data_IF_235873777146
#
_entry.id   IF_235873777146
#
_cell.length_a   1.000
_cell.length_b   1.000
_cell.length_c   1.000
_cell.angle_alpha   90.00
_cell.angle_beta   90.00
_cell.angle_gamma   90.00
#
_symmetry.space_group_name_H-M   'P 1'
#
loop_
_entity.id
_entity.type
_entity.pdbx_description
1 polymer ?
#
# COMPACT_ATOMS: atom_id res chain seq x y z
N UNK A 1 -10.91 -9.30 -27.49
CA UNK A 1 -11.12 -8.77 -25.93
C UNK A 1 -9.92 -9.31 -24.93
N UNK A 2 -8.94 -8.71 -24.76
CA UNK A 2 -7.70 -8.85 -23.88
C UNK A 2 -8.23 -9.70 -22.28
N UNK A 3 -8.03 -10.62 -21.89
CA UNK A 3 -8.11 -11.76 -20.84
C UNK A 3 -7.13 -10.81 -19.54
N UNK A 4 -7.95 -10.37 -18.57
CA UNK A 4 -7.30 -9.67 -17.36
C UNK A 4 -6.07 -11.02 -16.82
N UNK A 5 -4.91 -10.55 -17.32
CA UNK A 5 -3.58 -11.31 -16.44
C UNK A 5 -3.40 -11.10 -15.10
N UNK A 6 -4.01 -12.51 -14.13
CA UNK A 6 -4.13 -12.16 -13.06
C UNK A 6 -2.65 -12.26 -12.06
N UNK A 7 -2.01 -13.14 -12.46
CA UNK A 7 -0.50 -13.45 -12.44
C UNK A 7 0.42 -12.47 -12.34
N UNK A 8 0.04 -11.37 -13.49
CA UNK A 8 0.72 -10.54 -14.16
C UNK A 8 0.88 -8.80 -13.07
N UNK A 9 -0.49 -9.02 -12.30
CA UNK A 9 -0.87 -8.03 -11.50
C UNK A 9 -0.30 -7.96 -10.09
N UNK A 10 -0.45 -9.42 -9.50
CA UNK A 10 -0.25 -9.99 -8.35
C UNK A 10 1.61 -9.50 -8.13
N UNK A 11 2.33 -9.81 -9.43
CA UNK A 11 3.66 -9.70 -8.96
C UNK A 11 3.85 -7.82 -9.28
N UNK A 12 3.51 -7.53 -9.71
CA UNK A 12 3.32 -6.01 -9.81
C UNK A 12 2.87 -5.72 -8.47
N UNK A 13 2.09 -5.73 -7.76
CA UNK A 13 0.96 -5.31 -6.64
C UNK A 13 2.05 -5.85 -5.61
N UNK A 14 2.76 -6.81 -5.44
CA UNK A 14 3.21 -7.20 -4.43
C UNK A 14 4.91 -6.76 -4.04
N UNK A 15 5.63 -6.48 -5.35
CA UNK A 15 6.83 -6.34 -5.46
C UNK A 15 6.86 -4.75 -5.98
N UNK A 16 6.62 -4.87 -7.38
CA UNK A 16 7.03 -3.62 -8.10
C UNK A 16 6.35 -2.13 -7.90
N UNK A 17 5.30 -2.59 -7.12
CA UNK A 17 4.40 -1.29 -6.18
C UNK A 17 5.04 -0.68 -5.29
N UNK A 18 5.85 -1.67 -4.65
CA UNK A 18 6.39 -1.19 -3.24
C UNK A 18 7.87 -0.40 -3.62
N UNK A 19 8.11 -1.40 -4.58
CA UNK A 19 9.61 -0.55 -5.20
C UNK A 19 9.56 1.25 -5.07
N UNK A 20 8.49 1.30 -5.95
CA UNK A 20 7.89 2.72 -6.29
C UNK A 20 7.55 3.45 -5.82
N UNK A 21 7.19 3.02 -4.83
CA UNK A 21 6.65 3.80 -3.43
C UNK A 21 7.89 4.44 -2.54
N UNK A 22 8.53 3.30 -2.37
CA UNK A 22 9.64 3.63 -1.89
C UNK A 22 10.87 4.43 -2.64
N UNK A 23 10.52 4.50 -3.63
CA UNK A 23 11.50 5.49 -4.75
C UNK A 23 10.87 7.16 -4.53
N UNK A 24 9.46 6.70 -4.49
CA UNK A 24 9.17 8.74 -3.93
C UNK A 24 8.85 8.88 -2.73
N UNK A 25 9.31 7.56 -1.68
CA UNK A 25 9.25 8.58 -0.56
C UNK A 25 10.84 8.66 -0.33
N UNK A 26 11.80 8.67 -0.82
CA UNK A 26 13.46 8.67 -0.98
C UNK A 26 13.19 10.02 -1.84
N UNK A 27 12.91 10.14 -2.44
CA UNK A 27 12.62 11.46 -3.70
C UNK A 27 11.60 12.80 -3.15
N UNK A 28 11.07 12.72 -1.91
CA UNK A 28 10.05 13.56 -1.19
C UNK A 28 9.03 13.74 -1.79
N UNK A 29 8.25 12.65 -2.51
CA UNK A 29 7.13 13.12 -2.95
C UNK A 29 5.91 12.20 -2.05
N UNK A 30 6.43 11.48 -0.91
CA UNK A 30 5.44 11.30 0.25
C UNK A 30 5.95 11.71 1.21
N UNK A 31 5.05 12.02 2.33
CA UNK A 31 5.09 12.91 3.15
C UNK A 31 4.17 12.28 4.18
N UNK A 32 2.90 11.76 3.39
CA UNK A 32 1.80 11.39 4.67
C UNK A 32 1.40 10.11 3.78
N UNK A 33 -0.09 9.47 4.32
CA UNK A 33 -0.62 8.50 3.85
C UNK A 33 -1.36 8.54 2.69
N UNK A 34 -1.55 10.31 2.54
CA UNK A 34 -2.52 10.55 1.05
C UNK A 34 -1.54 10.75 -0.15
N UNK A 35 -0.40 11.45 0.41
CA UNK A 35 0.16 11.41 -0.92
C UNK A 35 1.06 10.01 -1.00
N UNK A 36 1.23 8.81 -0.52
CA UNK A 36 1.11 7.41 -0.70
C UNK A 36 0.10 6.88 -1.40
N UNK A 37 -1.27 7.35 -1.10
CA UNK A 37 -2.34 6.35 -2.19
C UNK A 37 -2.28 7.77 -3.00
N UNK A 38 -1.38 8.59 -3.51
CA UNK A 38 -1.84 9.60 -4.90
C UNK A 38 -0.92 8.75 -5.51
N UNK A 39 0.32 8.82 -4.95
CA UNK A 39 1.81 7.95 -5.92
C UNK A 39 0.78 6.57 -6.09
N UNK A 40 0.19 5.59 -5.36
CA UNK A 40 0.09 4.19 -5.60
C UNK A 40 -0.93 3.91 -6.97
N UNK A 41 -2.33 5.16 -6.73
CA UNK A 41 -3.04 5.35 -7.57
C UNK A 41 -2.72 5.34 -8.86
N UNK A 42 -1.85 6.52 -9.39
CA UNK A 42 -0.93 6.70 -10.23
C UNK A 42 -0.09 5.73 -11.03
N UNK A 43 0.98 4.83 -10.28
CA UNK A 43 1.42 3.76 -10.64
C UNK A 43 0.11 2.35 -11.09
N UNK A 44 -0.45 2.55 -10.11
CA UNK A 44 -1.74 1.25 -10.64
C UNK A 44 -2.32 1.96 -12.05
N UNK A 45 -2.73 3.08 -11.97
CA UNK A 45 -3.13 3.68 -13.30
C UNK A 45 -2.47 3.05 -14.76
N UNK A 46 -1.32 3.75 -14.33
CA UNK A 46 -0.20 3.90 -15.66
C UNK A 46 -0.04 2.53 -16.04
N UNK A 47 0.09 1.13 -14.52
CA UNK A 47 0.15 0.11 -14.88
C UNK A 47 -0.82 -0.96 -16.44
N UNK A 48 -2.14 -0.19 -15.70
CA UNK A 48 -3.53 -0.76 -16.28
C UNK A 48 -3.40 -0.12 -18.15
N UNK A 49 -3.02 1.53 -18.29
CA UNK A 49 -2.77 1.86 -19.27
C UNK A 49 -1.72 1.14 -19.67
N UNK A 50 -0.64 0.68 -19.17
CA UNK A 50 0.07 -0.26 -20.70
C UNK A 50 -0.07 -1.46 -20.75
N UNK A 51 -0.95 -2.24 -20.06
CA UNK A 51 -1.16 -3.82 -20.13
C UNK A 51 -2.17 -4.00 -20.44
N UNK A 52 -3.55 -3.73 -19.64
CA UNK A 52 -4.84 -3.79 -19.23
C UNK A 52 -5.98 -2.90 -19.61
N UNK A 53 -5.61 -2.26 -21.14
CA UNK A 53 -6.79 -1.02 -21.69
C UNK A 53 -8.01 -1.18 -21.48
N UNK A 54 -8.76 -2.20 -21.73
CA UNK A 54 -10.35 -2.18 -21.98
C UNK A 54 -10.68 -3.23 -20.50
N UNK A 55 -10.13 -3.53 -20.05
CA UNK A 55 -10.61 -5.07 -19.13
C UNK A 55 -11.15 -4.40 -18.16
N UNK A 56 -10.21 -3.50 -17.29
CA UNK A 56 -9.87 -3.18 -15.45
C UNK A 56 -9.94 -1.47 -15.29
N UNK A 57 -10.66 -1.01 -14.51
CA UNK A 57 -10.29 0.29 -13.93
C UNK A 57 -10.29 0.04 -12.42
N UNK A 58 -9.88 1.28 -11.76
CA UNK A 58 -9.14 2.06 -10.89
C UNK A 58 -10.04 2.86 -9.96
N UNK A 59 -11.00 2.77 -8.69
CA UNK A 59 -11.42 3.63 -8.24
C UNK A 59 -10.34 3.84 -6.43
N UNK A 60 -10.32 5.49 -6.27
CA UNK A 60 -9.75 5.54 -5.33
C UNK A 60 -11.40 5.71 -4.35
N UNK A 61 -10.99 4.84 -2.96
CA UNK A 61 -11.89 5.27 -1.62
C UNK A 61 -13.08 5.15 -2.04
N UNK A 62 -13.67 4.27 -3.10
CA UNK A 62 -15.53 3.87 -3.28
C UNK A 62 -16.39 3.32 -1.85
N UNK A 63 -17.61 3.43 -1.97
CA UNK A 63 -18.30 2.98 -1.03
C UNK A 63 -18.25 1.25 -1.44
N UNK A 64 -17.86 0.14 -0.51
CA UNK A 64 -17.86 -1.15 -0.70
C UNK A 64 -18.42 -2.46 0.43
N UNK A 65 -19.30 -2.59 0.41
CA UNK A 65 -19.82 -3.53 1.30
C UNK A 65 -20.19 -3.05 2.34
N UNK A 66 -20.32 -1.65 2.58
CA UNK A 66 -20.50 -0.54 4.06
C UNK A 66 -19.49 0.11 4.48
N UNK A 67 -18.20 -0.52 3.53
CA UNK A 67 -16.39 -0.18 4.16
C UNK A 67 -16.16 1.30 2.80
N UNK A 68 -14.99 1.41 2.82
CA UNK A 68 -14.31 2.46 2.06
C UNK A 68 -12.53 2.24 2.46
N UNK A 69 -12.16 1.25 1.38
CA UNK A 69 -11.12 0.36 1.25
C UNK A 69 -10.69 1.64 0.17
N UNK A 70 -8.96 1.93 0.23
CA UNK A 70 -8.53 2.61 -0.36
C UNK A 70 -8.30 3.04 -1.85
N UNK A 71 -8.21 1.54 -2.26
CA UNK A 71 -7.74 1.44 -3.82
C UNK A 71 -9.15 0.54 -4.26
N UNK A 72 -9.73 0.19 -4.96
CA UNK A 72 -10.42 -0.93 -5.46
C UNK A 72 -9.87 -1.24 -6.88
N UNK A 73 -9.67 -2.02 -7.58
CA UNK A 73 -9.65 -2.43 -8.93
C UNK A 73 -11.21 -2.96 -8.90
N UNK A 74 -11.83 -2.81 -10.40
CA UNK A 74 -12.85 -3.40 -11.06
C UNK A 74 -12.25 -4.51 -12.29
N UNK A 75 -13.08 -5.66 -12.30
CA UNK A 75 -13.03 -6.45 -13.77
C UNK A 75 -14.23 -6.07 -14.23
N UNK A 76 -14.54 -5.76 -15.34
CA UNK A 76 -16.45 -5.83 -15.97
C UNK A 76 -17.17 -5.45 -14.82
N UNK A 77 -16.95 -4.33 -14.49
CA UNK A 77 -17.85 -4.08 -13.23
C UNK A 77 -17.70 -4.44 -11.70
N UNK A 78 -17.02 -5.83 -11.78
CA UNK A 78 -16.92 -6.51 -10.24
C UNK A 78 -15.36 -5.95 -9.58
N UNK A 79 -15.41 -5.62 -8.53
CA UNK A 79 -14.40 -5.76 -7.72
C UNK A 79 -13.63 -6.95 -7.58
N UNK A 80 -12.24 -6.89 -8.07
CA UNK A 80 -11.67 -7.82 -8.01
C UNK A 80 -10.23 -7.81 -7.48
N UNK A 81 -9.70 -6.61 -6.88
CA UNK A 81 -8.59 -6.55 -6.33
C UNK A 81 -9.00 -5.15 -5.32
N UNK A 82 -8.44 -5.14 -3.94
CA UNK A 82 -8.28 -4.36 -2.81
C UNK A 82 -7.11 -3.61 -2.23
N UNK A 83 -7.03 -2.51 -2.09
CA UNK A 83 -5.83 -2.17 -1.65
C UNK A 83 -6.01 -1.18 -0.26
N UNK A 84 -5.53 -1.28 0.08
CA UNK A 84 -5.10 -0.16 1.84
C UNK A 84 -3.70 -0.21 2.33
N UNK A 85 -3.76 0.99 2.41
CA UNK A 85 -2.06 1.62 2.66
C UNK A 85 -2.05 2.38 4.14
N UNK A 86 -0.48 2.21 4.77
CA UNK A 86 -0.63 2.55 6.01
C UNK A 86 0.59 3.53 6.04
N UNK A 87 0.86 4.53 6.47
CA UNK A 87 2.23 5.72 6.44
C UNK A 87 2.41 5.63 8.21
N UNK A 88 3.37 5.61 8.26
CA UNK A 88 3.94 6.00 9.80
C UNK A 88 5.46 6.77 10.07
N UNK A 89 5.24 8.21 9.69
CA UNK A 89 6.70 8.56 9.21
C UNK A 89 7.33 8.67 10.19
N UNK A 90 7.25 8.59 11.92
CA UNK A 90 8.13 8.46 12.75
C UNK A 90 7.74 7.12 13.73
N UNK A 91 8.59 5.98 14.34
CA UNK A 91 8.86 5.10 14.69
C UNK A 91 7.54 5.29 16.26
N UNK A 92 7.41 6.56 17.13
CA UNK A 92 6.31 6.60 17.80
C UNK A 92 5.35 6.82 17.67
N UNK A 93 5.11 6.87 16.28
CA UNK A 93 3.38 6.63 15.71
C UNK A 93 3.18 5.41 15.14
N UNK A 94 3.69 4.52 15.06
CA UNK A 94 3.43 2.81 14.72
C UNK A 94 2.60 2.83 15.62
N UNK A 95 1.33 3.02 15.28
CA UNK A 95 -0.37 2.28 16.07
C UNK A 95 -0.31 0.44 15.52
N UNK A 96 0.15 -0.57 16.38
CA UNK A 96 -0.29 -1.85 15.67
C UNK A 96 -2.10 -2.06 15.74
N UNK A 97 -2.88 -1.29 16.49
CA UNK A 97 -4.26 -1.42 16.57
C UNK A 97 -4.60 -1.20 15.34
N UNK A 98 -4.43 0.28 15.15
CA UNK A 98 -4.99 0.87 13.75
C UNK A 98 -4.47 0.16 12.21
N UNK A 99 -2.96 -0.45 12.19
CA UNK A 99 -2.51 -1.36 11.34
C UNK A 99 -3.70 -2.65 11.05
N UNK A 100 -4.26 -3.34 12.79
CA UNK A 100 -4.72 -4.39 12.41
C UNK A 100 -6.65 -3.75 12.43
N UNK A 101 -7.08 -2.72 12.24
CA UNK A 101 -8.78 -2.31 12.06
C UNK A 101 -8.62 -2.24 10.73
N UNK A 102 -7.63 -1.76 9.88
CA UNK A 102 -7.28 -1.22 8.65
C UNK A 102 -7.02 -3.06 7.52
N UNK A 103 -6.39 -3.91 8.40
CA UNK A 103 -6.22 -5.62 7.68
C UNK A 103 -7.54 -6.22 8.11
N UNK A 104 -8.36 -6.19 9.29
CA UNK A 104 -9.85 -6.53 9.35
C UNK A 104 -10.40 -5.68 8.22
N UNK A 105 -10.74 -4.15 7.75
CA UNK A 105 -11.22 -4.33 6.96
C UNK A 105 -11.42 -4.47 5.78
N UNK A 106 -9.85 -4.55 5.50
CA UNK A 106 -9.38 -5.21 3.85
C UNK A 106 -10.37 -6.97 3.77
N UNK A 107 -9.69 -7.56 5.09
CA UNK A 107 -10.58 -9.10 5.25
C UNK A 107 -11.62 -9.25 4.71
N UNK A 108 -12.78 -7.69 5.49
CA UNK A 108 -14.57 -7.94 5.30
C UNK A 108 -14.54 -7.64 4.03
N UNK A 109 -14.18 -6.79 3.44
CA UNK A 109 -13.93 -6.56 1.69
C UNK A 109 -13.80 -7.54 1.16
N UNK A 110 -13.09 -8.61 0.91
CA UNK A 110 -12.38 -9.77 0.78
C UNK A 110 -13.44 -10.94 0.80
N UNK A 111 -13.64 -10.62 2.04
CA UNK A 111 -14.99 -12.12 2.08
C UNK A 111 -16.30 -11.64 1.74
N UNK A 112 -16.69 -10.15 1.61
CA UNK A 112 -17.78 -10.16 0.94
C UNK A 112 -18.46 -9.81 -0.13
N UNK A 113 -17.38 -10.54 -1.06
CA UNK A 113 -16.92 -10.26 -3.27
C UNK A 113 -16.38 -11.79 -2.97
N UNK A 114 -17.55 -12.57 -3.53
CA UNK A 114 -16.52 -13.73 -4.50
C UNK A 114 -15.40 -13.63 -5.54
N UNK A 115 -15.44 -11.96 -6.09
CA UNK A 115 -14.90 -11.79 -7.10
C UNK A 115 -13.70 -11.13 -7.20
N UNK A 116 -13.21 -10.70 -5.53
CA UNK A 116 -12.28 -10.88 -5.20
C UNK A 116 -11.15 -11.87 -5.20
N UNK A 117 -9.98 -11.37 -5.23
CA UNK A 117 -9.16 -12.48 -5.76
C UNK A 117 -8.23 -12.84 -4.70
N UNK A 118 -7.49 -11.28 -4.40
CA UNK A 118 -6.29 -10.81 -3.72
C UNK A 118 -7.10 -9.53 -3.08
N UNK A 119 -6.38 -9.25 -1.38
CA UNK A 119 -6.10 -7.71 -0.90
C UNK A 119 -5.10 -7.62 -0.51
N UNK A 120 -4.82 -6.44 -0.87
CA UNK A 120 -2.96 -6.06 -0.42
C UNK A 120 -2.85 -5.20 0.50
N UNK A 121 -2.30 -5.14 1.47
CA UNK A 121 -2.07 -3.90 2.67
C UNK A 121 -0.33 -3.55 2.44
N UNK A 122 -0.61 -2.53 2.28
CA UNK A 122 0.77 -1.48 2.15
C UNK A 122 0.98 -0.75 3.33
N UNK A 123 2.37 -1.35 3.90
CA UNK A 123 2.83 -0.68 5.12
C UNK A 123 3.91 -0.02 4.71
N UNK A 124 4.06 1.26 4.88
CA UNK A 124 5.19 2.00 4.59
C UNK A 124 5.77 2.74 6.65
N UNK A 125 6.81 2.61 7.13
CA UNK A 125 7.14 3.09 8.40
C UNK A 125 8.84 3.23 8.46
N UNK A 126 8.97 3.93 9.69
CA UNK A 126 10.02 4.29 9.96
C UNK A 126 10.33 4.08 10.93
N UNK A 127 11.18 2.60 11.43
CA UNK A 127 11.68 1.91 12.32
C UNK A 127 12.53 1.42 12.65
N UNK A 128 13.97 1.73 13.61
CA UNK A 128 14.91 1.15 13.97
C UNK A 128 14.95 -0.22 13.48
N UNK A 129 13.84 -0.69 14.35
CA UNK A 129 13.80 -2.47 13.97
C UNK A 129 12.42 -2.96 13.99
N UNK A 130 12.97 -3.61 12.28
CA UNK A 130 11.64 -3.76 11.23
C UNK A 130 10.54 -4.67 12.52
N UNK A 131 9.40 -3.62 11.93
CA UNK A 131 8.23 -4.18 12.21
C UNK A 131 7.53 -5.32 11.97
N UNK A 132 7.15 -6.92 12.75
CA UNK A 132 6.46 -7.53 12.21
C UNK A 132 5.39 -8.09 13.14
N UNK A 133 4.28 -8.25 11.85
CA UNK A 133 2.92 -8.54 12.53
C UNK A 133 2.78 -9.88 12.77
N UNK A 134 1.90 -9.84 14.01
CA UNK A 134 1.48 -11.20 15.01
C UNK A 134 0.98 -12.34 14.13
N UNK A 135 1.37 -13.21 14.14
CA UNK A 135 0.66 -14.53 12.79
C UNK A 135 -0.30 -14.93 13.60
N UNK A 136 -0.77 -14.78 15.10
CA UNK A 136 -1.98 -15.11 15.99
C UNK A 136 -2.80 -14.36 15.71
N UNK A 137 -2.39 -13.15 14.76
CA UNK A 137 -4.08 -11.86 14.52
C UNK A 137 -4.25 -12.15 13.20
N UNK A 138 -3.35 -13.07 12.33
CA UNK A 138 -3.44 -12.81 11.21
C UNK A 138 -4.32 -14.19 10.62
N UNK A 139 -4.66 -14.94 10.96
CA UNK A 139 -5.24 -16.09 10.90
C UNK A 139 -6.82 -16.35 10.71
N UNK A 140 -7.26 -15.08 11.00
CA UNK A 140 -8.77 -15.28 10.11
C UNK A 140 -9.11 -15.82 8.93
N UNK A 141 -10.42 -16.54 8.80
CA UNK A 141 -10.48 -16.94 7.36
C UNK A 141 -10.21 -15.79 6.09
N UNK A 142 -10.44 -14.80 5.96
CA UNK A 142 -9.95 -13.90 4.85
C UNK A 142 -8.96 -13.48 4.79
N UNK A 143 -7.86 -13.56 5.52
CA UNK A 143 -6.58 -13.27 5.89
C UNK A 143 -5.56 -14.58 4.67
N UNK A 144 -6.00 -15.36 4.34
CA UNK A 144 -5.71 -16.69 3.72
C UNK A 144 -5.36 -15.47 1.64
N UNK A 145 -6.30 -14.62 1.74
CA UNK A 145 -6.16 -14.03 0.41
C UNK A 145 -5.71 -12.58 0.47
N UNK A 146 -5.14 -12.54 1.56
CA UNK A 146 -4.03 -10.97 1.60
C UNK A 146 -3.09 -10.97 1.42
N UNK A 147 -2.12 -10.00 1.24
CA UNK A 147 -0.92 -10.29 0.94
C UNK A 147 -0.21 -8.98 1.52
N UNK A 148 0.34 -9.53 2.91
CA UNK A 148 0.88 -7.85 3.49
C UNK A 148 2.20 -7.55 2.77
N UNK A 149 2.81 -6.20 2.62
CA UNK A 149 4.23 -5.82 2.47
C UNK A 149 4.47 -4.54 3.01
N UNK A 150 5.69 -4.56 3.59
CA UNK A 150 6.07 -3.74 4.40
C UNK A 150 7.46 -3.03 4.34
N UNK A 151 7.52 -1.67 4.24
CA UNK A 151 8.06 -0.36 3.67
C UNK A 151 9.09 0.11 5.01
N UNK A 152 10.24 -0.82 5.20
CA UNK A 152 10.87 0.13 6.09
C UNK A 152 12.03 1.26 5.64
N UNK A 153 11.60 2.76 6.31
CA UNK A 153 12.25 3.54 5.17
C UNK A 153 13.60 4.11 5.49
N UNK A 154 14.38 3.13 6.60
CA UNK A 154 15.79 3.06 7.40
C UNK A 154 16.04 1.73 6.26
N UNK A 155 15.46 0.63 5.56
CA UNK A 155 16.22 -0.14 5.04
C UNK A 155 16.00 -0.48 3.83
N UNK A 156 16.70 -0.51 3.09
CA UNK A 156 16.33 -1.19 1.81
C UNK A 156 15.83 -2.85 1.74
N UNK A 157 14.49 -3.00 1.28
CA UNK A 157 13.88 -4.65 1.64
C UNK A 157 14.90 -5.82 1.11
N UNK A 158 15.17 -6.55 1.43
CA UNK A 158 15.88 -7.60 1.00
C UNK A 158 17.17 -7.45 1.05
N UNK A 159 17.64 -6.66 2.03
CA UNK A 159 19.30 -5.92 2.98
C UNK A 159 19.00 -5.79 4.15
N UNK A 160 20.04 -6.37 5.16
CA UNK A 160 20.17 -6.37 6.40
C UNK A 160 21.08 -4.33 6.46
N UNK A 161 20.73 -3.79 5.32
CA UNK A 161 21.97 -2.62 4.94
C UNK A 161 20.64 -1.25 5.06
N UNK A 162 21.15 -0.74 6.32
CA UNK A 162 20.71 0.33 6.56
C UNK A 162 21.24 1.60 5.23
N UNK A 163 20.13 2.23 4.77
CA UNK A 163 20.56 2.98 3.97
C UNK A 163 22.01 4.07 4.02
N UNK A 164 23.02 3.93 2.99
CA UNK A 164 23.85 5.54 3.63
C UNK A 164 23.17 6.66 3.48
N UNK A 165 23.62 7.73 3.86
CA UNK A 165 22.72 8.26 4.38
C UNK A 165 21.40 8.64 4.64
N UNK A 166 20.82 8.05 5.66
CA UNK A 166 19.51 7.96 5.89
C UNK A 166 19.58 9.04 7.20
N UNK A 167 20.66 9.51 7.83
CA UNK A 167 20.48 10.49 8.86
C UNK A 167 20.53 12.02 7.91
N UNK A 168 20.86 12.09 6.43
CA UNK A 168 20.67 13.02 6.45
C UNK A 168 19.53 13.52 5.63
N UNK A 169 19.17 12.06 4.82
CA UNK A 169 17.82 12.06 4.23
C UNK A 169 16.55 12.16 5.22
N UNK A 170 16.91 12.02 6.50
CA UNK A 170 15.53 12.14 7.38
C UNK A 170 16.01 13.71 7.91
N UNK A 171 16.47 14.32 7.95
CA UNK A 171 17.10 15.54 8.59
C UNK A 171 16.09 16.40 6.96
N UNK A 172 16.42 16.08 5.76
CA UNK A 172 15.72 16.50 4.61
C UNK A 172 14.38 16.60 5.04
N UNK A 173 13.88 15.46 5.32
CA UNK A 173 12.31 14.68 5.06
C UNK A 173 11.91 15.89 6.24
N UNK A 174 12.15 15.98 7.16
CA UNK A 174 11.66 16.35 8.60
C UNK A 174 11.36 17.95 8.01
N UNK A 175 12.49 18.45 7.57
CA UNK A 175 11.97 20.12 7.35
C UNK A 175 11.02 20.29 5.80
N UNK A 176 11.12 19.19 4.91
CA UNK A 176 10.24 19.23 4.13
C UNK A 176 8.68 19.10 3.81
N UNK A 177 8.23 18.12 4.98
CA UNK A 177 7.30 17.91 5.58
C UNK A 177 6.53 18.92 6.73
N UNK A 178 7.49 19.21 7.53
CA UNK A 178 6.81 20.87 8.25
C UNK A 178 6.46 21.94 6.88
N UNK A 179 7.52 22.16 6.24
CA UNK A 179 6.88 23.29 5.20
C UNK A 179 5.60 22.38 4.49
N UNK A 180 5.34 21.67 4.19
CA UNK A 180 4.65 20.96 3.25
C UNK A 180 3.05 21.16 4.39
N UNK A 181 3.43 20.99 5.76
CA UNK A 181 2.20 21.36 6.57
C UNK A 181 1.89 22.48 6.92
N UNK A 182 2.50 23.78 6.62
CA UNK A 182 2.24 25.01 6.40
C UNK A 182 1.71 25.67 5.54
N UNK A 183 1.63 24.63 4.33
CA UNK A 183 1.31 25.32 2.94
C UNK A 183 -0.08 24.41 2.55
N UNK A 184 -0.45 23.16 3.33
CA UNK A 184 -1.80 22.35 3.06
C UNK A 184 -3.04 22.96 4.14
#
# INVERSE_FOLDING_TARGET
MGHFDFERFNGFARQSLDDLLFSDLWDYDIFNERDMHSSAYFYIRDYFRKHERDSAYVRCEPQLAGMRPDIVIYERGRPTYVLEFKFFSKPDYINEDAIYDDLDKLADCVDAYDSIKWGFFHLIYDAEIPFTLSDSRLRRAGFSKISVTSINARRKEGTDRRRNNYDEWRGEFDKMQELHRKHA
#
